data_IF_223800283658
#
_entry.id   IF_223800283658
#
_cell.length_a   1.000
_cell.length_b   1.000
_cell.length_c   1.000
_cell.angle_alpha   90.00
_cell.angle_beta   90.00
_cell.angle_gamma   90.00
#
_symmetry.space_group_name_H-M   'P 1'
#
loop_
_entity.id
_entity.type
_entity.pdbx_description
1 polymer ?
#
# COMPACT_ATOMS: atom_id res chain seq x y z
N UNK A 1 -2.93 35.01 -1.11
CA UNK A 1 -3.30 34.92 -2.50
C UNK A 1 -2.32 34.05 -3.55
N UNK A 2 -2.15 32.50 -3.12
CA UNK A 2 -1.53 31.81 -4.30
C UNK A 2 -2.07 30.36 -4.77
N UNK A 3 -3.07 30.61 -4.41
CA UNK A 3 -4.08 28.99 -4.79
C UNK A 3 -4.16 28.75 -5.95
N UNK A 4 -4.08 29.34 -6.86
CA UNK A 4 -4.61 29.48 -8.52
C UNK A 4 -3.54 28.90 -8.82
N UNK A 5 -2.02 28.75 -8.68
CA UNK A 5 -0.89 27.77 -9.29
C UNK A 5 -1.00 26.32 -9.87
N UNK A 6 -2.12 25.80 -8.07
CA UNK A 6 -1.87 24.14 -8.30
C UNK A 6 -3.43 23.94 -9.45
N UNK A 7 -4.42 24.60 -9.37
CA UNK A 7 -5.57 24.32 -10.14
C UNK A 7 -5.24 24.51 -11.95
N UNK A 8 -4.27 25.04 -11.99
CA UNK A 8 -3.78 25.13 -13.67
C UNK A 8 -2.84 24.14 -13.59
N UNK A 9 -1.98 23.55 -12.93
CA UNK A 9 -1.52 22.33 -13.27
C UNK A 9 -2.51 21.06 -13.42
N UNK A 10 -3.58 21.05 -12.90
CA UNK A 10 -4.04 20.10 -12.85
C UNK A 10 -5.35 19.79 -14.29
N UNK A 11 -5.61 20.98 -14.61
CA UNK A 11 -6.05 20.89 -16.01
C UNK A 11 -5.59 20.51 -17.55
N UNK A 12 -4.24 20.94 -17.34
CA UNK A 12 -3.17 20.48 -18.51
C UNK A 12 -3.07 19.21 -18.61
N UNK A 13 -3.44 18.13 -17.80
CA UNK A 13 -2.82 16.65 -18.10
C UNK A 13 -4.36 16.07 -18.59
N UNK A 14 -5.42 16.60 -18.56
CA UNK A 14 -6.62 16.51 -19.85
C UNK A 14 -6.38 16.81 -21.24
N UNK A 15 -5.56 17.21 -21.65
CA UNK A 15 -5.12 17.48 -22.83
C UNK A 15 -4.62 16.50 -24.05
N UNK A 16 -4.30 15.26 -24.09
CA UNK A 16 -3.44 14.41 -24.39
C UNK A 16 -4.45 12.53 -24.73
N UNK A 17 -5.30 12.49 -24.63
CA UNK A 17 -6.26 11.72 -24.96
C UNK A 17 -6.18 10.54 -26.37
N UNK A 18 -5.07 10.96 -26.80
CA UNK A 18 -4.44 10.04 -28.21
C UNK A 18 -4.84 8.30 -27.46
N UNK A 19 -5.34 7.80 -28.82
CA UNK A 19 -5.35 6.35 -28.61
C UNK A 19 -4.39 5.44 -28.18
N UNK A 20 -4.60 5.05 -26.82
CA UNK A 20 -3.67 4.54 -26.22
C UNK A 20 -4.18 3.03 -25.97
N UNK A 21 -3.52 2.13 -26.64
CA UNK A 21 -4.08 0.49 -25.99
C UNK A 21 -3.67 0.83 -24.59
N UNK A 22 -4.91 -0.05 -24.04
CA UNK A 22 -4.42 -0.68 -22.43
C UNK A 22 -3.43 -1.66 -22.70
N UNK A 23 -3.13 -0.75 -21.32
CA UNK A 23 -1.56 -1.14 -20.46
C UNK A 23 -1.80 -2.80 -19.64
N UNK A 24 -3.02 -2.70 -19.03
CA UNK A 24 -3.62 -3.96 -18.25
C UNK A 24 -4.62 -4.09 -18.61
N UNK A 25 -4.80 -5.56 -18.98
CA UNK A 25 -5.80 -5.82 -20.06
C UNK A 25 -6.22 -7.62 -19.61
N UNK A 26 -7.75 -7.98 -19.46
CA UNK A 26 -8.11 -9.18 -19.01
C UNK A 26 -7.22 -10.35 -19.88
N UNK A 27 -6.64 -11.09 -18.45
CA UNK A 27 -6.02 -12.22 -18.60
C UNK A 27 -4.28 -11.91 -18.36
N UNK A 28 -3.82 -10.65 -18.10
CA UNK A 28 -2.79 -9.80 -17.42
C UNK A 28 -2.47 -10.52 -15.81
N UNK A 29 -1.52 -10.87 -15.28
CA UNK A 29 -1.00 -11.16 -14.00
C UNK A 29 -0.08 -10.16 -14.05
N UNK A 30 0.12 -9.44 -12.94
CA UNK A 30 1.31 -8.34 -12.28
C UNK A 30 1.34 -8.81 -10.75
N UNK A 31 2.52 -8.67 -10.97
CA UNK A 31 3.06 -9.23 -9.20
C UNK A 31 3.91 -7.88 -8.63
N UNK A 32 3.25 -7.35 -7.70
CA UNK A 32 3.99 -5.92 -7.51
C UNK A 32 4.43 -6.30 -6.01
N UNK A 33 6.08 -6.05 -6.25
CA UNK A 33 6.20 -6.26 -4.61
C UNK A 33 6.93 -4.43 -4.07
N UNK A 34 6.78 -4.30 -2.58
CA UNK A 34 6.95 -2.56 -2.43
C UNK A 34 7.34 -2.76 -0.90
N UNK A 35 8.14 -1.76 -0.75
CA UNK A 35 8.22 -0.96 0.28
C UNK A 35 7.44 0.51 0.91
N UNK A 36 6.80 0.14 1.85
CA UNK A 36 6.01 1.13 2.36
C UNK A 36 6.45 2.20 3.75
N UNK A 37 6.07 3.57 3.38
CA UNK A 37 6.48 4.60 4.16
C UNK A 37 5.30 5.20 4.67
N UNK A 38 5.28 5.58 5.97
CA UNK A 38 4.31 6.20 7.01
C UNK A 38 3.34 5.74 7.24
N UNK A 39 2.14 5.40 7.93
CA UNK A 39 1.52 4.41 8.73
C UNK A 39 0.45 5.29 9.52
N UNK A 40 -1.52 5.12 9.69
CA UNK A 40 -1.73 5.43 10.49
C UNK A 40 -1.66 4.45 11.85
N UNK A 41 -1.18 3.19 11.68
CA UNK A 41 -0.72 2.18 12.20
C UNK A 41 0.54 3.18 13.52
N UNK A 42 -0.29 2.88 14.98
CA UNK A 42 1.03 2.74 15.73
C UNK A 42 1.26 4.13 15.71
N UNK A 43 0.68 5.20 15.87
CA UNK A 43 0.64 7.40 15.98
C UNK A 43 0.40 7.05 17.64
N UNK A 44 1.27 7.63 17.95
CA UNK A 44 1.56 8.50 19.28
C UNK A 44 3.09 8.50 19.80
N UNK A 45 3.11 9.44 21.35
CA UNK A 45 4.64 9.35 21.89
C UNK A 45 4.68 7.88 22.85
N UNK A 46 5.72 7.15 22.04
CA UNK A 46 6.10 6.23 22.86
C UNK A 46 6.71 4.79 22.22
N UNK A 47 5.90 5.18 20.87
CA UNK A 47 6.74 4.35 19.62
C UNK A 47 8.16 4.59 19.25
N UNK A 48 9.43 3.94 19.81
CA UNK A 48 10.75 4.15 19.65
C UNK A 48 11.12 3.87 18.20
N UNK A 49 10.47 3.14 17.43
CA UNK A 49 11.00 2.41 16.16
C UNK A 49 9.65 1.62 14.84
N UNK A 50 9.79 2.20 13.82
CA UNK A 50 8.81 1.67 13.38
C UNK A 50 9.85 0.74 11.81
N UNK A 51 9.77 -0.47 11.80
CA UNK A 51 9.97 -0.89 10.35
C UNK A 51 9.40 0.14 9.19
N UNK A 52 9.92 -0.41 7.91
CA UNK A 52 9.50 0.05 6.68
C UNK A 52 8.50 -1.12 6.52
N UNK A 53 7.23 -1.07 5.99
CA UNK A 53 6.35 -1.71 5.62
C UNK A 53 6.93 -2.45 4.08
N UNK A 54 6.44 -4.01 4.38
CA UNK A 54 6.81 -4.83 3.12
C UNK A 54 5.30 -5.27 2.85
N UNK A 55 5.29 -5.17 1.09
CA UNK A 55 4.30 -5.79 0.74
C UNK A 55 4.43 -6.63 -0.91
N UNK A 56 3.23 -7.38 -0.71
CA UNK A 56 3.44 -8.28 -2.12
C UNK A 56 1.85 -8.39 -2.47
N UNK A 57 1.85 -7.99 -3.97
CA UNK A 57 0.31 -8.62 -4.13
C UNK A 57 0.12 -8.83 -5.82
N UNK A 58 -0.37 -10.02 -5.92
CA UNK A 58 -0.71 -10.26 -7.22
C UNK A 58 -2.00 -9.99 -7.94
N UNK A 59 -2.14 -9.58 -8.72
CA UNK A 59 -3.67 -8.72 -9.54
C UNK A 59 -3.44 -10.12 -11.23
N UNK A 60 -4.86 -9.96 -11.16
CA UNK A 60 -5.65 -10.52 -12.15
C UNK A 60 -6.55 -9.55 -13.22
N UNK A 61 -6.18 -9.44 -14.81
CA UNK A 61 -7.00 -8.52 -15.06
C UNK A 61 -8.64 -9.57 -15.51
N UNK A 62 -9.69 -9.31 -14.88
CA UNK A 62 -11.03 -10.08 -15.11
C UNK A 62 -11.41 -9.09 -16.13
N UNK A 63 -11.84 -8.21 -16.34
CA UNK A 63 -12.38 -7.22 -17.19
C UNK A 63 -11.81 -6.05 -17.98
N UNK A 64 -11.74 -5.88 -19.03
CA UNK A 64 -10.94 -4.81 -20.07
C UNK A 64 -12.65 -3.72 -20.70
N UNK A 65 -12.12 -3.04 -21.41
CA UNK A 65 -12.85 -1.93 -22.59
C UNK A 65 -14.04 -1.46 -21.57
N UNK A 66 -13.87 -1.13 -20.55
CA UNK A 66 -14.45 -0.42 -19.40
C UNK A 66 -14.02 0.59 -19.83
N UNK A 67 -15.08 2.16 -19.82
CA UNK A 67 -14.98 3.32 -19.93
C UNK A 67 -13.76 3.55 -21.48
N UNK A 68 -14.57 4.10 -22.12
CA UNK A 68 -13.64 4.69 -23.31
C UNK A 68 -12.99 3.23 -24.07
N UNK A 69 -12.90 2.36 -24.21
CA UNK A 69 -12.83 1.22 -24.58
C UNK A 69 -11.06 1.09 -23.80
N UNK A 70 -10.65 1.73 -22.75
CA UNK A 70 -9.64 1.84 -22.16
C UNK A 70 -9.37 1.01 -20.76
N UNK A 71 -10.45 1.67 -20.31
CA UNK A 71 -10.26 1.26 -18.31
C UNK A 71 -10.42 -0.22 -18.55
N UNK A 72 -9.73 -1.08 -17.55
CA UNK A 72 -10.03 -2.63 -17.20
C UNK A 72 -9.76 -2.55 -15.53
N UNK A 73 -10.50 -3.92 -15.05
CA UNK A 73 -10.52 -3.98 -14.02
C UNK A 73 -9.96 -5.17 -13.16
N UNK A 74 -8.90 -5.34 -12.37
CA UNK A 74 -7.97 -6.42 -12.23
C UNK A 74 -8.75 -6.24 -10.34
N UNK A 75 -8.94 -7.70 -9.90
CA UNK A 75 -8.98 -8.65 -9.06
C UNK A 75 -7.76 -9.37 -8.37
N UNK A 76 -7.21 -9.30 -7.12
CA UNK A 76 -6.06 -9.83 -6.57
C UNK A 76 -6.08 -10.17 -4.72
N UNK A 77 -4.78 -10.24 -4.64
CA UNK A 77 -4.27 -10.93 -3.64
C UNK A 77 -3.39 -9.72 -3.01
N UNK A 78 -3.30 -9.36 -1.42
CA UNK A 78 -2.22 -8.42 -0.92
C UNK A 78 -1.75 -9.16 0.05
N UNK A 79 -0.65 -9.19 0.38
CA UNK A 79 0.02 -9.30 1.68
C UNK A 79 0.81 -8.57 2.11
N UNK A 80 0.47 -7.89 3.58
CA UNK A 80 1.40 -6.60 4.02
C UNK A 80 1.99 -7.01 5.45
N UNK A 81 3.29 -6.60 5.96
CA UNK A 81 3.88 -6.52 6.79
C UNK A 81 4.54 -5.40 7.49
N UNK A 82 4.07 -4.60 8.37
CA UNK A 82 4.96 -4.18 9.20
C UNK A 82 5.10 -4.42 11.04
N UNK A 83 6.24 -3.77 11.67
CA UNK A 83 6.21 -3.91 12.87
C UNK A 83 6.58 -2.75 13.39
N UNK A 84 6.28 -2.20 14.98
CA UNK A 84 6.85 -1.39 15.37
C UNK A 84 7.47 -1.09 17.02
N UNK A 85 7.88 -1.15 17.89
CA UNK A 85 8.61 -1.12 18.95
C UNK A 85 8.01 -0.05 19.73
N UNK A 86 7.24 -0.42 21.01
CA UNK A 86 7.37 0.45 21.84
C UNK A 86 7.84 0.08 22.90
N UNK A 87 8.83 1.38 23.85
CA UNK A 87 9.76 1.62 24.48
C UNK A 87 9.24 2.55 25.95
N UNK A 88 9.40 1.68 27.27
CA UNK A 88 9.23 2.58 28.12
C UNK A 88 10.43 2.98 29.18
N UNK A 89 10.95 3.95 29.52
CA UNK A 89 12.47 4.13 30.42
C UNK A 89 11.88 4.44 31.85
N UNK A 90 11.79 3.66 32.46
CA UNK A 90 11.42 4.21 33.85
C UNK A 90 12.42 3.49 34.98
N UNK A 91 12.74 3.84 35.98
CA UNK A 91 13.67 4.03 37.06
C UNK A 91 14.88 2.79 36.58
N UNK A 92 15.25 3.50 35.50
CA UNK A 92 16.93 2.46 35.21
C UNK A 92 16.20 0.95 34.45
N UNK A 93 15.03 0.94 34.26
CA UNK A 93 14.52 -0.21 33.16
C UNK A 93 14.41 0.29 31.89
N UNK A 94 14.43 -0.63 30.77
CA UNK A 94 13.74 -0.56 29.36
C UNK A 94 13.17 -1.75 29.17
N UNK A 95 11.73 -1.62 29.16
CA UNK A 95 10.90 -2.54 28.42
C UNK A 95 9.88 -1.70 27.81
N UNK A 96 9.29 -2.56 27.17
CA UNK A 96 8.26 -2.82 26.31
C UNK A 96 7.69 -3.81 25.33
N UNK A 97 7.26 -2.99 24.35
CA UNK A 97 6.80 -4.00 23.40
C UNK A 97 6.70 -4.26 21.57
N UNK A 98 6.97 -4.73 21.11
CA UNK A 98 7.23 -5.03 19.87
C UNK A 98 5.99 -5.49 19.05
N UNK A 99 5.12 -5.10 18.33
CA UNK A 99 3.59 -5.13 17.74
C UNK A 99 4.07 -5.38 16.36
N UNK A 100 3.34 -6.54 15.93
CA UNK A 100 3.78 -6.91 14.45
C UNK A 100 2.36 -7.12 13.73
N UNK A 101 2.15 -6.37 12.62
CA UNK A 101 0.98 -6.54 11.42
C UNK A 101 1.26 -7.68 10.49
N UNK A 102 0.56 -8.45 10.16
CA UNK A 102 0.27 -9.23 9.35
C UNK A 102 -0.86 -9.30 8.14
N UNK A 103 -1.06 -8.55 7.14
CA UNK A 103 -2.34 -8.24 6.66
C UNK A 103 -2.24 -9.07 5.57
N UNK A 104 -3.54 -9.77 5.31
CA UNK A 104 -3.92 -10.41 4.08
C UNK A 104 -5.15 -10.53 4.11
N UNK A 105 -5.15 -9.71 2.47
CA UNK A 105 -6.85 -9.13 1.72
C UNK A 105 -6.88 -9.27 0.40
N UNK A 106 -8.08 -9.53 0.22
CA UNK A 106 -8.23 -9.63 -1.38
C UNK A 106 -8.34 -7.99 -2.11
N UNK A 107 -8.10 -7.61 -3.05
CA UNK A 107 -8.15 -5.92 -3.85
C UNK A 107 -8.61 -6.28 -5.03
N UNK A 108 -9.45 -4.93 -5.37
CA UNK A 108 -10.25 -4.74 -6.75
C UNK A 108 -9.39 -3.26 -7.07
N UNK A 109 -9.28 -3.31 -8.21
CA UNK A 109 -8.69 -2.27 -9.11
C UNK A 109 -9.15 -1.67 -10.26
N UNK A 110 -9.33 -0.39 -10.48
CA UNK A 110 -9.88 -0.03 -11.76
C UNK A 110 -8.89 0.90 -11.87
N UNK A 111 -8.00 0.31 -13.53
CA UNK A 111 -7.18 0.63 -14.29
C UNK A 111 -7.27 1.47 -15.70
N UNK A 112 -6.88 2.80 -15.65
CA UNK A 112 -7.11 3.61 -16.95
C UNK A 112 -5.38 4.22 -17.14
N UNK A 113 -5.20 4.09 -18.33
CA UNK A 113 -3.84 4.45 -18.86
C UNK A 113 -4.01 5.97 -19.19
N UNK A 114 -3.40 6.73 -18.48
CA UNK A 114 -3.14 8.33 -19.08
C UNK A 114 -2.78 8.77 -19.64
N UNK A 115 -1.34 8.00 -19.79
CA UNK A 115 -0.20 8.34 -20.89
C UNK A 115 0.66 6.79 -21.32
N UNK A 116 1.34 7.11 -22.26
CA UNK A 116 1.98 6.01 -22.58
C UNK A 116 2.81 4.87 -21.95
N UNK A 117 2.71 3.51 -21.36
CA UNK A 117 3.27 3.04 -20.77
C UNK A 117 3.26 3.19 -18.94
N UNK A 118 1.87 3.91 -18.81
CA UNK A 118 1.88 4.73 -17.71
C UNK A 118 0.42 3.86 -16.98
N UNK A 119 0.13 2.68 -16.37
CA UNK A 119 -1.01 2.08 -15.99
C UNK A 119 -0.98 2.87 -14.55
N UNK A 120 -2.53 3.87 -14.88
CA UNK A 120 -2.95 3.91 -13.66
C UNK A 120 -4.02 3.76 -12.78
N UNK A 121 -4.08 3.55 -11.72
CA UNK A 121 -4.90 2.41 -10.72
C UNK A 121 -5.51 3.40 -9.57
N UNK A 122 -7.12 3.04 -9.37
CA UNK A 122 -7.62 3.22 -8.05
C UNK A 122 -8.22 1.87 -7.55
N UNK A 123 -8.63 1.73 -6.39
CA UNK A 123 -9.05 0.38 -5.80
C UNK A 123 -9.01 0.29 -4.27
N UNK A 124 -9.65 -0.92 -3.89
CA UNK A 124 -9.84 -1.19 -2.36
C UNK A 124 -9.63 -2.77 -2.14
N UNK A 125 -9.28 -2.49 -0.96
CA UNK A 125 -8.64 -4.22 -0.54
C UNK A 125 -9.77 -4.47 0.63
N UNK A 126 -9.71 -5.56 0.85
CA UNK A 126 -10.64 -6.11 1.99
C UNK A 126 -10.10 -7.04 2.58
N UNK A 127 -9.59 -7.08 4.22
CA UNK A 127 -9.25 -8.78 4.32
C UNK A 127 -9.01 -8.52 6.06
N UNK A 128 -8.28 -8.84 6.38
CA UNK A 128 -7.83 -9.26 7.90
C UNK A 128 -6.52 -8.40 7.98
N UNK A 129 -5.94 -8.00 9.45
CA UNK A 129 -5.13 -7.48 9.84
C UNK A 129 -4.75 -8.51 11.26
N UNK A 130 -3.60 -9.35 10.98
CA UNK A 130 -3.49 -10.21 12.18
C UNK A 130 -2.10 -9.69 12.77
N UNK A 131 -2.44 -9.62 14.49
CA UNK A 131 -1.81 -8.21 15.00
C UNK A 131 -0.97 -9.41 16.23
N UNK A 132 0.54 -9.46 16.48
CA UNK A 132 0.85 -9.91 17.27
C UNK A 132 2.07 -9.46 18.39
N UNK A 133 1.96 -9.20 19.37
CA UNK A 133 3.01 -8.65 20.31
C UNK A 133 3.61 -9.27 21.25
N UNK A 134 5.08 -8.86 21.26
CA UNK A 134 6.03 -10.32 21.68
C UNK A 134 6.77 -9.02 22.88
N UNK A 135 6.92 -9.23 24.09
CA UNK A 135 7.90 -7.98 25.41
C UNK A 135 9.16 -8.41 24.75
N UNK A 136 9.86 -7.31 25.52
CA UNK A 136 11.28 -6.86 25.15
C UNK A 136 11.73 -5.68 26.36
N UNK A 137 13.02 -6.43 26.34
CA UNK A 137 13.36 -5.65 27.63
C UNK A 137 13.30 -5.86 29.01
N UNK A 138 13.85 -5.49 29.99
CA UNK A 138 14.24 -5.73 31.34
C UNK A 138 12.93 -5.46 32.45
N UNK A 139 11.93 -6.44 32.27
CA UNK A 139 10.70 -6.44 32.93
C UNK A 139 10.88 -6.07 34.48
N UNK A 140 10.52 -5.04 35.20
CA UNK A 140 9.87 -4.83 36.85
C UNK A 140 9.18 -6.65 36.83
N UNK A 141 9.72 -7.31 37.91
CA UNK A 141 8.48 -8.27 38.30
C UNK A 141 6.97 -7.34 38.67
N UNK A 142 6.17 -8.62 37.81
CA UNK A 142 4.83 -7.74 37.78
C UNK A 142 4.35 -7.38 36.46
N UNK A 143 4.44 -8.32 35.32
CA UNK A 143 4.41 -7.82 34.20
C UNK A 143 3.04 -7.61 33.57
N UNK A 144 3.33 -6.76 32.89
CA UNK A 144 1.55 -6.21 32.23
C UNK A 144 1.37 -7.04 30.93
N UNK A 145 -0.21 -7.47 30.74
CA UNK A 145 0.20 -7.82 29.25
C UNK A 145 -0.19 -6.83 28.25
N UNK A 146 0.28 -7.21 26.84
CA UNK A 146 0.10 -6.10 26.31
C UNK A 146 -0.93 -6.75 25.56
N UNK A 147 -2.14 -5.61 25.23
CA UNK A 147 -3.69 -5.52 24.19
C UNK A 147 -2.72 -5.79 22.91
N UNK A 148 -3.34 -7.09 22.28
CA UNK A 148 -3.40 -6.97 20.72
C UNK A 148 -4.75 -7.26 19.95
N UNK A 149 -4.99 -6.26 19.11
CA UNK A 149 -6.28 -6.71 18.54
C UNK A 149 -6.58 -6.67 16.95
N UNK A 150 -6.44 -8.14 16.74
CA UNK A 150 -6.45 -8.18 15.33
C UNK A 150 -7.75 -8.09 14.72
N UNK A 151 -8.27 -7.76 13.32
CA UNK A 151 -9.10 -7.25 13.09
C UNK A 151 -9.41 -6.67 11.41
N UNK A 152 -10.93 -6.58 10.79
CA UNK A 152 -10.95 -6.61 9.77
C UNK A 152 -10.15 -5.10 9.22
N UNK A 153 -9.40 -5.51 8.04
CA UNK A 153 -8.48 -4.44 7.32
C UNK A 153 -9.30 -3.98 6.09
N UNK A 154 -9.42 -2.88 5.86
CA UNK A 154 -10.03 -1.96 4.75
C UNK A 154 -9.64 -0.91 4.51
N UNK A 155 -8.79 -1.15 2.93
CA UNK A 155 -7.75 0.23 3.04
C UNK A 155 -8.07 0.52 1.28
N UNK A 156 -8.24 1.90 1.10
CA UNK A 156 -8.39 2.38 -0.36
C UNK A 156 -6.57 2.50 -0.88
N UNK A 157 -7.15 2.78 -2.00
CA UNK A 157 -5.48 3.17 -2.64
C UNK A 157 -5.24 3.47 -3.96
N UNK A 158 -4.83 4.46 -4.44
CA UNK A 158 -4.42 4.65 -5.80
C UNK A 158 -2.83 4.51 -6.05
N UNK A 159 -2.58 3.85 -7.28
CA UNK A 159 -1.53 3.69 -7.79
C UNK A 159 -0.65 3.99 -9.46
N UNK A 160 -0.13 3.99 -9.75
CA UNK A 160 0.51 3.73 -10.73
C UNK A 160 1.65 3.02 -11.44
N UNK A 161 2.06 2.66 -12.02
CA UNK A 161 3.17 1.46 -12.31
C UNK A 161 3.58 2.10 -13.99
N UNK A 162 5.12 3.05 -14.04
CA UNK A 162 5.72 3.39 -15.41
C UNK A 162 6.53 1.64 -15.77
N UNK A 163 5.78 1.58 -16.66
CA UNK A 163 6.99 0.08 -17.70
C UNK A 163 8.28 0.81 -18.17
N UNK A 164 9.35 0.20 -17.61
CA UNK A 164 10.37 0.47 -18.38
C UNK A 164 10.69 -0.30 -19.46
N UNK A 165 10.00 -1.54 -19.25
CA UNK A 165 10.23 -2.53 -20.31
C UNK A 165 8.71 -3.42 -20.55
N UNK A 166 9.04 -4.09 -21.36
CA UNK A 166 7.12 -4.80 -21.90
C UNK A 166 6.64 -5.95 -20.63
N UNK A 167 7.70 -6.15 -19.46
CA UNK A 167 7.48 -6.80 -18.16
C UNK A 167 7.61 -5.97 -16.90
N UNK A 168 8.62 -4.99 -17.30
CA UNK A 168 9.25 -4.56 -15.38
C UNK A 168 8.71 -3.32 -15.43
N UNK A 169 7.89 -2.70 -14.09
CA UNK A 169 7.85 -1.14 -14.45
C UNK A 169 7.81 -1.23 -12.71
N UNK A 170 8.25 0.44 -12.55
CA UNK A 170 8.52 0.91 -11.11
C UNK A 170 6.98 1.11 -10.75
N UNK A 171 6.72 0.84 -9.53
CA UNK A 171 5.49 1.11 -8.46
C UNK A 171 5.41 2.04 -7.79
N UNK A 172 4.21 3.11 -7.91
CA UNK A 172 4.07 3.92 -6.47
C UNK A 172 2.42 3.61 -6.06
N UNK A 173 2.64 3.91 -5.00
CA UNK A 173 0.89 3.83 -4.44
C UNK A 173 0.67 4.18 -3.17
N UNK A 174 -0.02 5.50 -3.14
CA UNK A 174 -1.09 6.18 -1.87
C UNK A 174 -1.92 5.32 -1.55
N UNK A 175 -2.25 5.13 0.02
CA UNK A 175 -3.28 4.03 0.57
C UNK A 175 -3.35 4.61 2.04
N UNK A 176 -4.51 4.00 2.42
CA UNK A 176 -4.64 4.15 3.59
C UNK A 176 -4.65 2.81 4.55
N UNK A 177 -3.46 1.92 3.88
CA UNK A 177 -3.61 0.70 4.11
C UNK A 177 -2.46 0.84 5.38
N UNK A 178 -1.31 -0.49 5.40
CA UNK A 178 0.04 -0.52 6.32
C UNK A 178 0.86 0.38 6.31
N UNK A 179 0.62 1.28 4.97
CA UNK A 179 1.38 2.23 4.93
C UNK A 179 0.63 3.34 4.19
N UNK A 180 0.88 4.32 4.19
CA UNK A 180 0.60 5.63 3.42
C UNK A 180 1.36 5.72 2.03
N UNK A 181 2.32 5.54 1.77
CA UNK A 181 2.88 5.45 0.65
C UNK A 181 3.93 4.55 0.03
N UNK A 182 3.61 3.73 -0.55
CA UNK A 182 4.68 2.23 -0.88
C UNK A 182 5.13 2.45 -2.53
N UNK A 183 6.62 2.22 -2.54
CA UNK A 183 7.45 2.38 -3.53
C UNK A 183 7.75 0.77 -4.14
N UNK A 184 7.82 0.68 -5.34
CA UNK A 184 8.34 -0.45 -5.66
C UNK A 184 8.43 -1.12 -6.87
N UNK A 185 8.49 -2.02 -7.07
CA UNK A 185 8.21 -3.10 -8.33
C UNK A 185 6.91 -3.68 -8.90
N UNK A 186 7.27 -3.48 -10.01
CA UNK A 186 5.95 -4.32 -10.85
C UNK A 186 6.27 -5.24 -12.24
N UNK A 187 6.12 -6.59 -11.64
CA UNK A 187 6.55 -7.52 -12.91
C UNK A 187 4.94 -8.21 -13.12
N UNK A 188 5.04 -7.71 -14.77
CA UNK A 188 3.85 -8.55 -15.84
C UNK A 188 4.45 -10.11 -16.20
N UNK A 189 3.96 -10.99 -15.80
CA UNK A 189 3.36 -12.34 -15.36
C UNK A 189 3.44 -12.97 -17.02
#
# INVERSE_FOLDING_TARGET
MKLNGLFFALLFVCGVASAQSPIFEKGDKVLNLGIGFGSGLYTGGGYASHSPAISASLEVGVVDNVIDEKGSIGVGGYLGYASAKYEVRDAGYIYGWRYSDLVLAARGSFHYPLVEKLDTYAGLALGFDIVSSKETGNWPSGAYNSATASGVYLSGYLGARYYFSDNIAGLIELGSGIAYLNLGVAIKL
#
